data_IF_354166254890
#
_entry.id   IF_354166254890
#
_cell.length_a   1.000
_cell.length_b   1.000
_cell.length_c   1.000
_cell.angle_alpha   90.00
_cell.angle_beta   90.00
_cell.angle_gamma   90.00
#
_symmetry.space_group_name_H-M   'P 1'
#
loop_
_entity.id
_entity.type
_entity.pdbx_description
1 polymer ?
#
# COMPACT_ATOMS: atom_id res chain seq x y z
N UNK A 1 1.31 36.21 -8.80
CA UNK A 1 0.04 36.14 -7.95
C UNK A 1 -0.20 34.64 -8.07
N UNK A 2 -0.71 33.81 -6.62
CA UNK A 2 0.13 32.96 -6.49
C UNK A 2 -1.34 31.56 -6.11
N UNK A 3 -1.44 30.14 -6.10
CA UNK A 3 -2.68 29.70 -5.66
C UNK A 3 -3.55 29.09 -7.17
N UNK A 4 -4.32 27.40 -7.28
CA UNK A 4 -4.53 27.32 -6.90
C UNK A 4 -3.23 25.77 -5.89
N UNK A 5 -2.85 25.53 -4.71
CA UNK A 5 -2.09 24.67 -4.07
C UNK A 5 -3.39 23.84 -4.24
N UNK A 6 -3.57 22.80 -5.20
CA UNK A 6 -4.15 21.64 -5.42
C UNK A 6 -3.81 20.61 -4.30
N UNK A 7 -3.89 21.16 -3.10
CA UNK A 7 -3.41 19.70 -1.71
C UNK A 7 -4.11 18.64 -1.85
N UNK A 8 -4.10 17.95 -3.22
CA UNK A 8 -4.10 16.42 -3.15
C UNK A 8 -3.05 16.15 -1.65
N UNK A 9 -4.14 15.93 -0.58
CA UNK A 9 -4.07 15.47 1.02
C UNK A 9 -3.26 14.37 0.59
N UNK A 10 -1.97 13.80 1.00
CA UNK A 10 -1.98 12.31 0.28
C UNK A 10 -2.18 11.47 1.49
N UNK A 11 -3.23 10.59 0.85
CA UNK A 11 -3.98 10.00 2.27
C UNK A 11 -2.76 8.92 2.67
N UNK A 12 -2.23 9.08 3.73
CA UNK A 12 -1.84 8.40 4.38
C UNK A 12 -2.17 7.05 3.86
N UNK A 13 -1.30 6.24 3.28
CA UNK A 13 -1.80 4.56 3.28
C UNK A 13 -0.54 3.51 4.55
N UNK A 14 -1.21 2.91 5.14
CA UNK A 14 -0.42 2.37 6.44
C UNK A 14 0.85 1.35 5.32
N UNK A 15 1.91 1.56 5.78
CA UNK A 15 3.24 0.61 5.09
C UNK A 15 3.76 -0.62 6.05
N UNK A 16 3.31 -1.58 5.84
CA UNK A 16 3.75 -2.56 7.16
C UNK A 16 5.74 -2.76 6.65
N UNK A 17 6.07 -3.21 7.61
CA UNK A 17 7.52 -3.30 7.84
C UNK A 17 8.12 -4.66 7.47
N UNK A 18 9.27 -5.06 6.94
CA UNK A 18 9.82 -5.53 6.08
C UNK A 18 9.55 -7.62 7.15
N UNK A 19 9.74 -6.95 8.34
CA UNK A 19 9.39 -8.62 9.14
C UNK A 19 8.42 -8.77 10.04
N UNK A 20 6.94 -7.83 9.31
CA UNK A 20 5.99 -7.82 9.51
C UNK A 20 5.18 -9.19 8.60
N UNK A 21 6.38 -9.34 7.54
CA UNK A 21 5.25 -9.85 6.24
C UNK A 21 6.06 -11.29 6.01
N UNK A 22 5.25 -11.65 5.41
CA UNK A 22 5.09 -13.16 5.14
C UNK A 22 5.67 -12.67 3.78
N UNK A 23 6.83 -14.30 3.25
CA UNK A 23 7.76 -14.94 2.28
C UNK A 23 6.53 -14.17 1.17
N UNK A 24 5.07 -14.62 0.81
CA UNK A 24 4.54 -14.78 0.02
C UNK A 24 4.05 -12.95 -0.62
N UNK A 25 4.08 -12.47 0.57
CA UNK A 25 3.60 -10.98 0.36
C UNK A 25 5.01 -10.12 0.11
N UNK A 26 6.53 -10.63 0.48
CA UNK A 26 7.64 -9.85 -0.32
C UNK A 26 7.76 -10.44 -1.50
N UNK A 27 7.38 -11.45 -2.35
CA UNK A 27 7.52 -12.17 -3.69
C UNK A 27 5.92 -11.05 -4.35
N UNK A 28 5.39 -10.65 -3.89
CA UNK A 28 4.47 -9.69 -4.42
C UNK A 28 3.00 -10.60 -5.21
N UNK A 29 3.07 -11.90 -4.56
CA UNK A 29 2.15 -12.68 -5.18
C UNK A 29 0.76 -12.28 -4.15
N UNK A 30 0.93 -11.96 -2.91
CA UNK A 30 -0.42 -11.91 -1.91
C UNK A 30 -0.12 -10.57 -1.65
N UNK A 31 -1.22 -9.99 -1.24
CA UNK A 31 -1.34 -8.14 -0.50
C UNK A 31 -0.41 -8.17 0.78
N UNK A 32 -0.28 -6.93 0.54
CA UNK A 32 0.53 -6.60 1.60
C UNK A 32 -0.47 -6.90 3.29
N UNK A 33 -1.49 -6.27 3.01
CA UNK A 33 -2.63 -5.72 4.01
C UNK A 33 -3.87 -6.78 4.18
N UNK A 34 -3.80 -8.10 3.11
CA UNK A 34 -4.61 -8.83 3.75
C UNK A 34 -4.15 -10.35 2.82
N UNK A 35 -4.56 -11.68 3.52
CA UNK A 35 -3.91 -12.62 3.28
C UNK A 35 -4.15 -13.41 1.20
N UNK A 36 -5.05 -11.70 0.70
CA UNK A 36 -5.42 -12.56 -0.57
C UNK A 36 -4.28 -12.66 -1.89
N UNK A 37 -4.60 -13.45 -2.66
CA UNK A 37 -3.90 -13.50 -3.75
C UNK A 37 -3.98 -12.05 -4.44
N UNK A 38 -2.57 -12.02 -5.13
CA UNK A 38 -2.96 -10.46 -6.22
C UNK A 38 -3.25 -11.23 -7.60
N UNK A 39 -2.97 -11.89 -7.89
CA UNK A 39 -3.52 -12.74 -8.99
C UNK A 39 -4.79 -13.56 -8.97
N UNK A 40 -6.07 -13.26 -9.85
CA UNK A 40 -6.04 -12.45 -10.96
C UNK A 40 -6.42 -11.39 -10.63
N UNK A 41 -6.79 -10.59 -10.06
CA UNK A 41 -7.48 -9.34 -9.14
C UNK A 41 -6.17 -8.35 -9.57
N UNK A 42 -6.91 -7.19 -9.49
CA UNK A 42 -6.18 -5.70 -10.00
C UNK A 42 -5.50 -5.26 -8.54
N UNK A 43 -4.28 -4.91 -8.99
CA UNK A 43 -3.26 -4.14 -7.90
C UNK A 43 -2.59 -3.42 -8.18
N UNK A 44 -2.47 -2.14 -7.04
CA UNK A 44 -1.48 -1.53 -7.27
C UNK A 44 -0.04 -1.44 -6.36
N UNK A 45 0.95 -0.70 -6.56
CA UNK A 45 2.53 -0.56 -5.69
C UNK A 45 2.39 0.34 -4.98
N UNK A 46 2.65 -0.13 -3.27
CA UNK A 46 2.50 0.43 -2.73
C UNK A 46 3.56 1.27 -2.35
N UNK A 47 4.63 0.31 -1.90
CA UNK A 47 5.91 0.40 -1.46
C UNK A 47 7.19 -0.24 -1.88
N UNK A 48 8.46 0.21 -1.41
CA UNK A 48 9.28 -0.32 -1.71
C UNK A 48 10.21 -0.61 0.31
N UNK A 49 9.51 -1.82 0.78
CA UNK A 49 10.72 -2.03 2.15
C UNK A 49 11.85 -2.10 1.93
N UNK A 50 13.19 -2.64 2.39
CA UNK A 50 14.56 -3.38 2.71
C UNK A 50 14.46 -4.05 3.71
N UNK A 51 15.26 -5.01 2.77
CA UNK A 51 15.65 -6.08 4.04
C UNK A 51 16.59 -5.36 4.86
N UNK A 52 17.01 -6.52 5.94
CA UNK A 52 18.73 -6.30 6.18
C UNK A 52 19.81 -5.90 5.75
N UNK A 53 20.12 -6.70 4.59
CA UNK A 53 20.41 -6.51 3.80
C UNK A 53 20.83 -5.48 2.75
N UNK A 54 19.97 -5.12 2.74
CA UNK A 54 19.79 -3.75 2.01
C UNK A 54 18.73 -4.06 0.57
N UNK A 55 18.38 -5.29 -0.02
CA UNK A 55 17.74 -5.96 -0.94
C UNK A 55 16.14 -4.91 -0.64
N UNK A 56 15.71 -4.52 -1.68
CA UNK A 56 14.69 -3.76 -1.86
C UNK A 56 13.64 -4.83 -2.18
N UNK A 57 12.30 -4.94 -1.68
CA UNK A 57 11.25 -5.41 -1.98
C UNK A 57 9.72 -4.74 -2.31
N UNK A 58 9.48 -4.66 -3.32
CA UNK A 58 7.87 -4.08 -3.88
C UNK A 58 6.83 -4.89 -3.07
N UNK A 59 6.25 -4.13 -2.67
CA UNK A 59 5.14 -4.46 -2.09
C UNK A 59 3.87 -3.93 -2.80
N UNK A 60 2.63 -5.24 -3.02
CA UNK A 60 1.72 -4.75 -3.58
C UNK A 60 0.27 -4.93 -3.02
N UNK A 61 -0.87 -4.27 -3.15
CA UNK A 61 -1.90 -4.06 -2.07
C UNK A 61 -2.91 -4.76 -3.78
N UNK A 62 -3.94 -5.45 -3.31
CA UNK A 62 -5.23 -5.66 -4.26
C UNK A 62 -6.22 -4.24 -4.02
N UNK A 63 -6.49 -3.96 -5.13
CA UNK A 63 -7.89 -2.39 -5.14
C UNK A 63 -8.70 -2.53 -4.24
N UNK A 64 -9.10 -4.09 -3.95
CA UNK A 64 -10.76 -3.35 -2.49
C UNK A 64 -9.76 -3.25 -1.36
N UNK A 65 -8.59 -3.52 -0.79
CA UNK A 65 -7.75 -2.85 0.70
C UNK A 65 -7.64 -1.36 0.02
N UNK A 66 -7.00 -0.97 -1.24
CA UNK A 66 -6.46 0.42 -1.52
C UNK A 66 -8.47 1.20 -1.33
N UNK A 67 -9.10 0.67 -1.95
CA UNK A 67 -10.44 1.49 -1.52
C UNK A 67 -10.52 1.54 -0.24
N UNK A 68 -11.28 0.52 0.29
CA UNK A 68 -10.92 0.22 1.66
C UNK A 68 -10.51 1.15 2.60
N UNK A 69 -9.04 1.82 2.59
CA UNK A 69 -8.62 2.72 2.88
C UNK A 69 -8.55 3.48 2.85
N UNK A 70 -8.84 4.15 1.79
CA UNK A 70 -9.36 5.99 1.41
C UNK A 70 -10.41 5.82 1.70
N UNK A 71 -11.76 5.24 1.59
CA UNK A 71 -12.85 5.70 1.91
C UNK A 71 -12.68 5.46 3.39
N UNK A 72 -12.43 4.75 4.44
CA UNK A 72 -11.73 5.10 5.73
C UNK A 72 -11.64 6.65 5.93
N UNK A 73 -10.07 6.84 4.90
CA UNK A 73 -9.42 8.13 5.39
C UNK A 73 -10.11 9.44 5.19
N UNK A 74 -11.17 9.34 4.39
CA UNK A 74 -12.43 10.00 4.15
C UNK A 74 -12.81 10.47 5.21
N UNK A 75 -13.70 9.29 5.29
CA UNK A 75 -14.83 9.53 6.50
C UNK A 75 -13.70 10.15 7.90
N UNK A 76 -12.51 9.61 8.09
CA UNK A 76 -12.18 9.91 9.26
C UNK A 76 -11.59 11.45 8.91
N UNK A 77 -11.74 12.08 8.23
CA UNK A 77 -11.35 13.60 7.35
C UNK A 77 -12.58 14.70 7.37
N UNK A 78 -13.55 13.61 7.43
CA UNK A 78 -14.93 14.38 7.59
C UNK A 78 -15.73 14.98 9.23
#
# INVERSE_FOLDING_TARGET
MTGPEGGESPVPLPVPAFDELTRWQLQGLVCAWCPELLFPRRYLRLATVRDATGGGHDLFVCEPCVLAAVEKALADAS
#
